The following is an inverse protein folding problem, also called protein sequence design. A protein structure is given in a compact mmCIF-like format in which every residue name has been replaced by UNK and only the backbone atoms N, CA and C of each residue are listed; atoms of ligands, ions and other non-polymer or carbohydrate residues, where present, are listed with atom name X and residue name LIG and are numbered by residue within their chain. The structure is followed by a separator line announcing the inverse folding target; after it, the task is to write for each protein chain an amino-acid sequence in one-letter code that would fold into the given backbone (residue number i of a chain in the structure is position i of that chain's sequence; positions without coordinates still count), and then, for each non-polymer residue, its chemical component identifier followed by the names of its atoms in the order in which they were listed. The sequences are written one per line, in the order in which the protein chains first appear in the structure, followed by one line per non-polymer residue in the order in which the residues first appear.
data_IF_717279543465
#
_entry.id   IF_717279543465
#
_cell.length_a   1.000
_cell.length_b   1.000
_cell.length_c   1.000
_cell.angle_alpha   90.00
_cell.angle_beta   90.00
_cell.angle_gamma   90.00
#
_symmetry.space_group_name_H-M   'P 1'
#
loop_
_entity.id
_entity.type
_entity.pdbx_description
1 polymer ?
#
# COMPACT_ATOMS: atom_id res chain seq x y z
N UNK A 1 5.23 1.89 -12.56
CA UNK A 1 3.62 0.96 -12.77
C UNK A 1 3.26 -0.29 -12.70
N UNK A 2 3.36 -0.86 -11.63
CA UNK A 2 2.89 -2.15 -10.70
C UNK A 2 2.34 -2.30 -10.13
N UNK A 3 1.31 -1.27 -9.46
CA UNK A 3 0.42 -1.64 -8.42
C UNK A 3 -0.86 -2.92 -8.22
N UNK A 4 -1.31 -2.64 -9.39
CA UNK A 4 -2.57 -3.72 -9.46
C UNK A 4 -1.41 -5.19 -9.54
N UNK A 5 -1.05 -5.58 -10.37
CA UNK A 5 -0.61 -7.46 -10.08
C UNK A 5 0.39 -7.01 -8.95
N UNK A 6 0.85 -6.40 -8.32
CA UNK A 6 1.24 -6.69 -6.94
C UNK A 6 0.72 -6.45 -6.15
N UNK A 7 -0.64 -5.78 -5.89
CA UNK A 7 -1.88 -6.14 -4.91
C UNK A 7 -2.41 -7.49 -5.30
N UNK A 8 -2.55 -7.64 -6.05
CA UNK A 8 -3.65 -8.66 -6.73
C UNK A 8 -2.40 -10.32 -6.08
N UNK A 9 -1.21 -10.11 -6.17
CA UNK A 9 -0.07 -11.20 -5.80
C UNK A 9 0.08 -11.16 -4.60
N UNK A 10 0.18 -9.94 -3.68
CA UNK A 10 -0.21 -9.76 -2.28
C UNK A 10 -1.44 -10.53 -1.81
N UNK A 11 -2.73 -10.42 -1.74
CA UNK A 11 -4.06 -11.03 -1.67
C UNK A 11 -3.74 -12.45 -2.07
N UNK A 12 -3.47 -12.80 -3.22
CA UNK A 12 -3.27 -13.94 -3.41
C UNK A 12 -2.42 -15.04 -2.69
N UNK A 13 -1.69 -14.37 -1.96
CA UNK A 13 -0.78 -14.92 -1.34
C UNK A 13 -1.21 -15.01 0.18
N UNK A 14 -2.10 -13.72 0.46
CA UNK A 14 -2.66 -14.07 1.82
C UNK A 14 -3.74 -15.29 1.96
N UNK A 15 -4.61 -15.39 1.01
CA UNK A 15 -5.66 -16.42 0.50
C UNK A 15 -5.17 -17.92 -0.07
N UNK A 16 -3.72 -17.98 0.21
CA UNK A 16 -2.95 -19.11 0.33
C UNK A 16 -2.59 -19.63 1.26
N UNK A 17 -2.79 -18.66 2.44
CA UNK A 17 -1.99 -18.35 3.52
C UNK A 17 -0.46 -18.62 3.42
N UNK A 18 0.12 -18.14 2.93
CA UNK A 18 1.54 -17.83 2.49
C UNK A 18 1.98 -16.49 2.83
N UNK A 19 2.88 -16.60 3.66
CA UNK A 19 3.71 -15.86 4.47
C UNK A 19 4.72 -14.82 3.39
N UNK A 20 4.53 -13.32 3.21
CA UNK A 20 5.60 -12.82 3.06
C UNK A 20 6.51 -12.31 3.27
N UNK A 21 7.63 -12.76 4.02
CA UNK A 21 8.54 -11.99 4.20
C UNK A 21 9.47 -10.85 3.01
N UNK A 22 9.80 -9.66 3.89
CA UNK A 22 10.14 -8.48 3.16
C UNK A 22 11.47 -8.21 3.56
N UNK A 23 12.82 -8.06 2.95
CA UNK A 23 13.63 -7.19 3.71
C UNK A 23 14.63 -6.14 2.73
N UNK A 24 14.31 -5.23 2.41
CA UNK A 24 14.40 -4.39 2.27
C UNK A 24 16.42 -2.75 2.34
N UNK A 25 16.90 -3.36 1.57
CA UNK A 25 18.34 -3.54 1.10
C UNK A 25 18.23 -1.52 0.33
N UNK A 26 17.08 -1.07 0.20
CA UNK A 26 16.99 0.13 -0.42
C UNK A 26 17.68 1.46 0.68
N UNK A 27 17.87 2.48 0.20
CA UNK A 27 17.52 3.77 0.74
C UNK A 27 15.96 3.58 2.01
N UNK A 28 14.80 3.78 0.97
CA UNK A 28 13.78 4.37 1.18
C UNK A 28 12.82 2.71 1.77
N UNK A 29 12.16 3.06 2.19
CA UNK A 29 11.34 1.92 3.23
C UNK A 29 10.17 1.74 1.46
N UNK A 30 9.56 0.56 2.02
CA UNK A 30 8.30 0.69 0.87
C UNK A 30 7.07 -0.18 1.18
N UNK A 31 6.44 1.11 0.93
CA UNK A 31 4.74 0.85 1.91
C UNK A 31 4.34 -0.27 1.28
N UNK A 32 4.66 -0.93 0.22
CA UNK A 32 4.06 -2.13 -0.89
C UNK A 32 4.33 -3.31 -0.05
N UNK A 33 5.61 -3.58 0.60
CA UNK A 33 5.99 -4.85 0.95
C UNK A 33 5.49 -4.60 2.56
N UNK A 34 5.72 -3.60 2.95
CA UNK A 34 5.11 -3.34 4.28
C UNK A 34 3.40 -3.49 4.33
N UNK A 35 2.88 -3.29 3.37
CA UNK A 35 1.22 -3.73 3.54
C UNK A 35 1.55 -5.52 2.99
N UNK A 36 2.07 -6.01 2.50
CA UNK A 36 2.65 -7.08 1.76
C UNK A 36 3.06 -7.93 3.30
N UNK A 37 3.70 -7.70 4.01
CA UNK A 37 4.25 -8.36 5.44
C UNK A 37 2.64 -8.36 6.33
N UNK A 38 2.48 -7.36 6.45
CA UNK A 38 1.01 -6.89 7.39
C UNK A 38 0.09 -7.80 7.35
N UNK A 39 -0.70 -7.54 5.57
CA UNK A 39 -1.73 -8.37 5.34
C UNK A 39 -1.06 -9.85 5.05
N UNK A 40 -0.65 -10.31 5.38
CA UNK A 40 -0.09 -12.08 5.37
C UNK A 40 0.15 -12.34 6.49
N UNK A 41 0.50 -11.27 7.40
CA UNK A 41 1.42 -11.78 9.11
C UNK A 41 2.67 -12.71 9.07
N UNK A 42 3.64 -11.60 7.26
CA UNK A 42 4.73 -12.21 7.60
C UNK A 42 5.66 -10.81 8.15
N UNK A 43 7.18 -11.09 7.65
CA UNK A 43 7.62 -10.09 8.34
C UNK A 43 8.62 -8.69 7.58
N UNK A 44 8.25 -7.72 8.14
CA UNK A 44 9.42 -6.58 7.37
C UNK A 44 10.12 -6.42 8.47
N UNK A 45 12.01 -6.15 6.98
CA UNK A 45 13.02 -5.59 7.78
C UNK A 45 13.80 -4.65 7.20
N UNK A 46 14.41 -3.63 7.33
CA UNK A 46 15.24 -3.07 6.83
C UNK A 46 16.45 -3.13 7.50
N UNK A 47 17.60 -3.48 7.18
CA UNK A 47 18.75 -3.53 8.15
C UNK A 47 19.48 -2.08 7.92
N UNK A 48 20.45 -1.44 9.05
CA UNK A 48 20.81 -0.51 9.60
C UNK A 48 22.09 -0.70 8.62
N UNK A 49 22.30 -1.85 7.95
CA UNK A 49 23.59 -1.76 7.16
C UNK A 49 24.02 -3.32 6.62
N UNK A 50 25.11 -3.53 5.75
CA UNK A 50 25.46 -4.90 5.30
C UNK A 50 25.61 -5.59 6.49
N UNK A 51 26.21 -5.44 7.36
CA UNK A 51 26.67 -6.19 8.53
C UNK A 51 25.68 -7.07 8.94
N UNK A 52 24.34 -6.54 9.55
CA UNK A 52 23.27 -6.82 10.10
C UNK A 52 22.50 -7.89 9.19
N UNK A 53 22.50 -7.96 8.12
CA UNK A 53 21.64 -8.99 7.07
C UNK A 53 21.96 -9.62 7.37
N UNK A 54 23.08 -10.64 7.38
CA UNK A 54 23.21 -11.83 7.85
C UNK A 54 22.26 -12.38 8.85
N UNK A 55 23.07 -11.84 10.32
CA UNK A 55 22.16 -12.40 11.51
C UNK A 55 20.98 -12.02 11.35
N UNK A 56 20.34 -11.08 10.68
CA UNK A 56 18.78 -10.82 10.29
C UNK A 56 18.32 -12.01 9.39
N UNK A 57 18.65 -12.68 8.61
CA UNK A 57 18.55 -13.47 7.98
C UNK A 57 18.58 -14.73 8.75
N UNK A 58 19.68 -14.89 9.66
CA UNK A 58 19.58 -16.22 10.32
C UNK A 58 18.80 -16.66 11.34
N UNK A 59 18.26 -15.30 11.95
CA UNK A 59 17.49 -15.18 13.02
C UNK A 59 16.19 -15.11 12.79
N UNK A 60 15.76 -14.51 11.47
CA UNK A 60 14.12 -14.53 11.37
C UNK A 60 13.65 -15.26 9.95
N UNK A 61 14.98 -15.64 8.91
CA UNK A 61 14.33 -15.63 7.92
C UNK A 61 14.93 -17.44 8.05
N UNK A 62 15.33 -18.18 8.90
CA UNK A 62 15.68 -19.57 8.92
C UNK A 62 14.37 -20.42 9.43
N UNK A 63 13.93 -19.58 10.89
CA UNK A 63 13.01 -20.80 11.30
C UNK A 63 11.71 -20.77 10.09
N UNK A 64 10.80 -21.89 11.03
CA UNK A 64 9.86 -22.00 10.54
C UNK A 64 8.81 -21.16 10.64
N UNK A 65 7.51 -21.32 10.49
CA UNK A 65 6.46 -20.50 10.94
C UNK A 65 5.88 -20.59 12.30
N UNK A 66 5.86 -21.42 12.70
CA UNK A 66 5.54 -21.98 14.16
C UNK A 66 6.45 -21.55 14.94
N UNK A 67 7.96 -21.63 14.66
CA UNK A 67 8.48 -21.47 15.91
C UNK A 67 8.82 -19.82 15.78
N UNK A 68 8.62 -19.23 14.55
CA UNK A 68 8.77 -17.63 14.73
C UNK A 68 7.52 -16.86 15.41
N UNK A 69 6.52 -17.59 15.71
CA UNK A 69 5.52 -16.86 16.66
C UNK A 69 5.71 -17.06 18.42
N UNK A 70 6.70 -17.89 18.62
CA UNK A 70 7.65 -17.71 20.26
C UNK A 70 8.46 -17.14 19.75
N UNK A 71 9.15 -16.64 19.09
CA UNK A 71 10.33 -15.43 18.92
C UNK A 71 9.11 -13.85 19.33
N UNK A 72 9.32 -13.39 19.77
CA UNK A 72 8.76 -12.04 20.02
C UNK A 72 9.39 -10.65 19.34
N UNK A 73 8.85 -10.78 18.20
CA UNK A 73 9.22 -10.14 16.88
C UNK A 73 8.33 -9.03 17.26
N UNK A 74 7.53 -8.35 17.81
CA UNK A 74 7.42 -6.96 18.01
C UNK A 74 7.94 -6.01 17.12
N UNK A 75 7.15 -6.27 15.81
CA UNK A 75 7.41 -4.97 14.28
C UNK A 75 6.36 -3.90 14.59
N UNK A 76 7.09 -2.94 14.32
CA UNK A 76 5.89 -1.70 14.44
C UNK A 76 6.11 -1.28 12.87
N UNK A 77 5.00 -2.16 12.19
CA UNK A 77 5.15 -1.77 11.04
C UNK A 77 3.98 -0.59 10.88
N UNK A 78 4.79 0.85 10.53
CA UNK A 78 3.91 1.71 9.96
C UNK A 78 3.59 1.69 8.89
N UNK A 79 2.41 0.85 8.94
CA UNK A 79 1.52 0.84 7.40
C UNK A 79 0.65 1.91 6.90
N UNK A 80 0.83 2.34 5.92
CA UNK A 80 0.22 3.63 5.64
C UNK A 80 -0.85 3.24 4.29
N UNK A 81 -2.06 3.18 5.10
CA UNK A 81 -3.25 2.21 4.10
C UNK A 81 -4.02 3.30 3.30
N UNK A 82 -3.33 4.57 3.48
CA UNK A 82 -4.01 5.82 2.47
C UNK A 82 -3.96 5.57 0.92
N UNK A 83 -5.18 5.72 0.32
CA UNK A 83 -5.52 5.37 -1.52
C UNK A 83 -4.30 6.50 -1.99
N UNK A 84 -3.52 6.05 -2.82
CA UNK A 84 -3.12 6.81 -3.83
C UNK A 84 -3.83 7.34 -5.10
N UNK A 85 -4.40 8.45 -5.63
CA UNK A 85 -5.25 8.57 -6.76
C UNK A 85 -4.05 8.13 -7.96
N UNK A 86 -5.30 7.49 -8.92
CA UNK A 86 -4.37 6.95 -9.98
C UNK A 86 -3.88 7.67 -11.04
N UNK A 87 -4.65 9.42 -11.56
CA UNK A 87 -4.19 10.20 -12.00
C UNK A 87 -3.16 10.66 -11.39
N UNK A 88 -2.55 10.97 -10.36
CA UNK A 88 -1.29 11.97 -10.20
C UNK A 88 -0.61 11.03 -9.64
N UNK A 89 -0.78 10.01 -8.56
CA UNK A 89 -0.52 9.26 -7.62
C UNK A 89 0.36 9.67 -6.37
N UNK A 90 -0.73 10.69 -5.79
CA UNK A 90 -0.39 11.58 -4.64
C UNK A 90 -1.44 10.68 -3.87
N UNK A 91 -0.95 10.71 -2.29
CA UNK A 91 -1.77 9.93 -1.54
C UNK A 91 -3.14 10.98 -0.90
N UNK A 92 -4.09 10.46 -0.98
CA UNK A 92 -5.64 11.12 -0.51
C UNK A 92 -6.23 11.15 0.72
N UNK A 93 -7.15 11.65 1.57
CA UNK A 93 -7.84 11.07 2.55
C UNK A 93 -9.21 11.20 1.64
N UNK A 94 -9.27 12.04 0.84
CA UNK A 94 -10.72 11.70 0.69
C UNK A 94 -11.10 11.88 -1.69
N UNK A 95 -11.46 10.91 -2.06
CA UNK A 95 -11.45 10.86 -3.49
C UNK A 95 -12.58 10.25 -3.99
N UNK A 96 -12.82 10.09 -5.15
CA UNK A 96 -14.54 9.30 -6.01
C UNK A 96 -13.46 7.88 -6.48
N UNK A 97 -14.37 7.09 -6.81
CA UNK A 97 -14.22 5.94 -6.73
C UNK A 97 -15.11 5.57 -8.41
N UNK A 98 -14.72 4.90 -9.00
CA UNK A 98 -15.18 4.40 -10.32
C UNK A 98 -15.96 2.96 -9.74
N UNK A 99 -17.40 2.94 -10.08
CA UNK A 99 -18.05 1.68 -9.90
C UNK A 99 -18.03 0.78 -10.60
N UNK A 100 -17.07 0.90 -11.55
CA UNK A 100 -16.86 -0.27 -12.41
C UNK A 100 -15.80 -0.96 -12.17
N UNK A 101 -14.70 -0.56 -12.64
CA UNK A 101 -13.25 -0.58 -12.30
C UNK A 101 -12.69 -0.56 -10.76
N UNK A 102 -13.26 0.04 -9.82
CA UNK A 102 -12.82 0.69 -8.35
C UNK A 102 -11.71 1.60 -8.58
N UNK A 103 -11.63 2.23 -9.33
CA UNK A 103 -9.96 3.15 -9.59
C UNK A 103 -10.84 4.44 -9.05
N UNK A 104 -9.74 4.94 -8.03
CA UNK A 104 -9.73 5.84 -6.87
C UNK A 104 -9.09 7.27 -7.80
N UNK A 105 -9.92 8.09 -7.75
CA UNK A 105 -9.57 9.41 -8.48
C UNK A 105 -10.04 11.01 -7.20
N UNK A 106 -8.78 11.73 -7.13
CA UNK A 106 -8.42 12.73 -6.60
C UNK A 106 -9.54 14.00 -6.80
N UNK A 107 -9.95 14.13 -8.12
CA UNK A 107 -10.65 14.81 -8.82
C UNK A 107 -12.05 14.35 -9.62
N UNK A 108 -13.64 14.89 -9.80
CA UNK A 108 -14.50 14.24 -10.32
C UNK A 108 -14.26 14.51 -11.96
N UNK A 109 -14.39 13.70 -12.54
CA UNK A 109 -13.99 13.41 -14.35
C UNK A 109 -15.09 12.91 -14.89
N UNK A 110 -15.66 13.17 -16.06
CA UNK A 110 -16.71 12.62 -16.83
C UNK A 110 -16.75 11.21 -17.40
N UNK A 111 -15.30 11.01 -17.12
CA UNK A 111 -15.42 9.40 -17.68
C UNK A 111 -14.22 8.92 -16.72
N UNK A 112 -13.93 7.47 -16.66
CA UNK A 112 -12.81 7.03 -16.15
C UNK A 112 -11.70 6.99 -16.94
N UNK A 113 -10.89 7.15 -16.53
CA UNK A 113 -9.02 7.36 -17.37
C UNK A 113 -8.86 5.86 -17.14
N UNK A 114 -9.47 4.46 -16.65
CA UNK A 114 -8.84 3.33 -16.56
C UNK A 114 -9.83 2.79 -16.97
N UNK A 115 -11.00 2.63 -17.40
CA UNK A 115 -11.75 1.81 -18.10
C UNK A 115 -12.67 2.40 -19.10
N UNK A 116 -12.72 3.76 -19.03
CA UNK A 116 -13.29 4.35 -20.18
C UNK A 116 -14.85 4.65 -20.15
N UNK A 117 -15.20 4.30 -18.98
CA UNK A 117 -17.05 4.28 -18.23
C UNK A 117 -17.05 5.90 -18.65
N UNK A 118 -18.24 6.08 -19.24
CA UNK A 118 -18.55 7.37 -19.20
C UNK A 118 -19.46 8.02 -17.77
N UNK A 119 -19.13 8.73 -17.24
CA UNK A 119 -19.96 8.92 -15.70
C UNK A 119 -21.66 9.30 -16.17
N UNK A 120 -22.47 8.89 -15.98
CA UNK A 120 -23.86 8.82 -16.32
C UNK A 120 -23.94 10.37 -14.66
N UNK A 121 -23.85 11.94 -14.72
CA UNK A 121 -24.18 12.75 -14.51
C UNK A 121 -25.96 12.66 -14.12
N UNK A 122 -26.26 11.62 -13.35
CA UNK A 122 -27.77 11.36 -12.97
C UNK A 122 -28.14 12.65 -12.28
N UNK A 123 -28.97 13.32 -12.44
CA UNK A 123 -28.68 14.56 -11.14
C UNK A 123 -29.17 14.60 -10.21
N UNK A 124 -29.04 15.13 -9.04
CA UNK A 124 -29.46 15.19 -7.51
C UNK A 124 -29.03 16.44 -6.52
N UNK A 125 -28.27 17.28 -6.56
CA UNK A 125 -27.87 18.64 -5.57
C UNK A 125 -27.04 18.18 -4.69
N UNK A 126 -26.06 19.16 -4.24
CA UNK A 126 -26.12 19.81 -3.30
C UNK A 126 -24.59 19.44 -2.82
N UNK A 127 -23.58 20.70 -2.23
CA UNK A 127 -23.18 20.11 -1.30
C UNK A 127 -21.40 19.25 -1.13
N UNK A 128 -20.28 19.98 -1.70
CA UNK A 128 -19.04 19.36 -1.98
C UNK A 128 -18.38 20.17 -2.30
N UNK A 129 -18.57 21.29 -2.87
CA UNK A 129 -17.11 22.15 -3.37
C UNK A 129 -16.79 22.84 -2.07
N UNK A 130 -15.91 22.23 -1.07
CA UNK A 130 -14.99 23.44 0.01
C UNK A 130 -15.16 21.91 0.61
N UNK A 131 -13.63 21.67 1.08
CA UNK A 131 -12.51 22.25 1.08
C UNK A 131 -11.49 21.83 0.17
N UNK A 132 -10.57 22.07 -1.26
CA UNK A 132 -9.53 21.96 -1.34
C UNK A 132 -8.83 22.79 -0.99
N UNK A 133 -8.43 23.07 0.13
CA UNK A 133 -7.70 23.81 0.50
C UNK A 133 -6.10 23.35 1.97
N UNK A 134 -5.26 23.41 1.37
CA UNK A 134 -3.98 22.57 2.37
C UNK A 134 -3.47 21.65 2.31
N UNK A 135 -3.11 20.61 0.95
CA UNK A 135 -2.01 19.86 1.36
C UNK A 135 -0.94 20.10 0.03
N UNK A 136 -1.07 21.22 -0.21
CA UNK A 136 0.21 22.07 -0.65
C UNK A 136 0.78 22.70 0.44
N UNK A 137 1.44 21.50 0.89
CA UNK A 137 2.45 22.07 1.86
C UNK A 137 3.52 20.92 2.27
N UNK A 138 4.95 21.18 1.74
CA UNK A 138 5.99 20.42 1.57
C UNK A 138 6.26 19.08 1.56
N UNK A 139 6.86 18.82 0.44
CA UNK A 139 7.83 17.99 0.22
C UNK A 139 9.19 18.41 0.56
N UNK A 140 10.14 17.86 1.01
CA UNK A 140 11.33 18.00 2.06
C UNK A 140 12.05 17.31 3.04
N UNK A 141 12.19 16.63 2.54
CA UNK A 141 13.30 15.56 3.55
C UNK A 141 14.17 14.65 2.73
#
# INVERSE_FOLDING_TARGET
MQYIPVMNAIFSAQRAEVLLDAVVLATEDSSFLQQAAHLTGGLYFKPAGAGALLGLLLNYFVCDTSTRKQLDVAQELGVDFRASCFCHKYVIETGYVCSVCLSIFCQPSRACSTCGTAFTMGGGGGGGAAAAAAAAARGGG
#
